data_IF_302729585206
#
_entry.id   IF_302729585206
#
_cell.length_a   1.000
_cell.length_b   1.000
_cell.length_c   1.000
_cell.angle_alpha   90.00
_cell.angle_beta   90.00
_cell.angle_gamma   90.00
#
_symmetry.space_group_name_H-M   'P 1'
#
loop_
_entity.id
_entity.type
_entity.pdbx_description
1 polymer ?
#
# COMPACT_ATOMS: atom_id res chain seq x y z
N UNK A 1 16.37 9.18 -7.83
CA UNK A 1 14.88 8.49 -8.01
C UNK A 1 13.75 9.69 -7.69
N UNK A 2 12.58 9.77 -8.59
CA UNK A 2 11.71 10.57 -8.32
C UNK A 2 10.58 10.07 -7.47
N UNK A 3 9.92 9.82 -6.58
CA UNK A 3 8.79 8.87 -6.21
C UNK A 3 7.65 9.68 -5.81
N UNK A 4 6.36 9.51 -6.36
CA UNK A 4 5.52 9.70 -5.95
C UNK A 4 5.16 8.93 -4.93
N UNK A 5 4.69 9.88 -3.31
CA UNK A 5 3.88 9.29 -2.22
C UNK A 5 2.32 9.38 -2.50
N UNK A 6 2.32 8.45 -2.38
CA UNK A 6 0.27 7.54 -2.52
C UNK A 6 0.21 7.36 -0.82
N UNK A 7 -0.15 8.23 -0.19
CA UNK A 7 -0.87 8.27 1.05
C UNK A 7 -1.95 7.73 1.00
N UNK A 8 -2.11 6.43 1.67
CA UNK A 8 -3.31 6.06 1.95
C UNK A 8 -5.15 6.58 2.56
N UNK A 9 -5.90 7.13 2.17
CA UNK A 9 -7.57 7.49 3.18
C UNK A 9 -6.96 7.35 4.67
N UNK A 10 -7.08 6.45 5.08
CA UNK A 10 -7.09 5.40 6.12
C UNK A 10 -5.66 6.04 6.93
N UNK A 11 -3.98 5.22 6.35
CA UNK A 11 -3.55 5.99 7.15
C UNK A 11 -3.03 7.57 6.97
N UNK A 12 -3.73 8.22 6.01
CA UNK A 12 -3.54 9.79 6.66
C UNK A 12 -4.75 10.25 7.66
N UNK A 13 -5.54 9.61 7.39
CA UNK A 13 -6.67 9.93 8.06
C UNK A 13 -6.32 9.79 9.85
N UNK A 14 -5.66 8.74 9.84
CA UNK A 14 -5.66 7.66 11.55
C UNK A 14 -4.33 8.08 11.49
N UNK A 15 -3.26 7.72 10.95
CA UNK A 15 -1.67 7.94 11.46
C UNK A 15 -0.94 8.48 10.49
N UNK A 16 -1.19 9.95 10.33
CA UNK A 16 -0.21 10.78 9.24
C UNK A 16 1.29 10.81 9.52
N UNK A 17 1.66 10.13 10.63
CA UNK A 17 2.91 10.61 11.02
C UNK A 17 3.33 8.73 10.29
N UNK A 18 2.95 7.77 9.61
CA UNK A 18 3.24 6.86 8.64
C UNK A 18 3.53 7.52 7.40
N UNK A 19 2.63 8.44 6.83
CA UNK A 19 3.41 9.23 5.44
C UNK A 19 4.55 9.91 6.29
N UNK A 20 4.52 10.53 7.15
CA UNK A 20 5.70 11.40 7.32
C UNK A 20 7.19 10.39 7.08
N UNK A 21 6.51 9.46 8.29
CA UNK A 21 7.82 8.77 8.29
C UNK A 21 8.84 8.36 6.97
N UNK A 22 7.62 7.89 6.15
CA UNK A 22 7.90 7.17 4.61
C UNK A 22 8.98 8.17 3.74
N UNK A 23 8.33 9.30 3.98
CA UNK A 23 8.87 10.51 3.05
C UNK A 23 10.23 10.40 3.96
N UNK A 24 10.54 10.56 5.35
CA UNK A 24 11.85 11.06 5.94
C UNK A 24 12.70 9.56 5.08
N UNK A 25 12.26 9.04 5.77
CA UNK A 25 13.31 7.13 4.86
C UNK A 25 13.61 7.66 3.44
N UNK A 26 12.66 7.76 2.71
CA UNK A 26 13.08 7.95 1.27
C UNK A 26 13.86 9.23 0.79
N UNK A 27 13.72 10.38 1.23
CA UNK A 27 13.94 10.97 1.00
C UNK A 27 15.69 11.29 2.01
N UNK A 28 16.16 10.94 3.25
CA UNK A 28 17.60 9.80 3.79
C UNK A 28 18.14 9.37 2.68
N UNK A 29 17.42 8.03 1.82
CA UNK A 29 17.57 7.56 1.61
C UNK A 29 18.05 8.11 0.01
N UNK A 30 18.17 9.37 -0.59
CA UNK A 30 18.34 10.36 -1.37
C UNK A 30 17.48 10.43 -2.67
N UNK A 31 16.26 10.21 -2.39
CA UNK A 31 15.42 10.09 -3.63
C UNK A 31 14.56 11.41 -3.07
N UNK A 32 14.17 12.12 -4.23
CA UNK A 32 13.13 12.79 -4.35
C UNK A 32 12.08 12.37 -3.83
N UNK A 33 11.27 13.24 -3.29
CA UNK A 33 9.31 12.70 -2.67
C UNK A 33 8.86 13.20 -3.44
N UNK A 34 7.74 13.18 -4.27
CA UNK A 34 6.32 14.36 -4.66
C UNK A 34 5.16 14.13 -4.10
N UNK A 35 4.68 14.95 -3.69
CA UNK A 35 3.32 14.59 -3.08
C UNK A 35 2.05 15.55 -3.18
N UNK A 36 1.20 14.95 -4.22
CA UNK A 36 0.05 15.70 -5.01
C UNK A 36 -0.98 15.81 -3.85
N UNK A 37 -1.48 16.85 -3.36
CA UNK A 37 -2.53 16.88 -2.36
C UNK A 37 -3.88 16.45 -3.25
N UNK A 38 -3.60 16.29 -4.41
CA UNK A 38 -4.87 16.09 -4.84
C UNK A 38 -5.61 14.77 -4.97
N UNK A 39 -4.52 13.74 -4.54
CA UNK A 39 -4.46 12.19 -4.21
C UNK A 39 -5.76 12.23 -3.41
N UNK A 40 -6.36 10.65 -3.91
CA UNK A 40 -7.59 10.57 -2.83
C UNK A 40 -7.37 9.02 -2.77
N UNK A 41 -8.70 7.89 -1.96
CA UNK A 41 -8.79 6.66 -1.87
C UNK A 41 -8.45 6.07 -3.24
N UNK A 42 -8.03 4.94 -2.84
CA UNK A 42 -7.38 3.64 -3.53
C UNK A 42 -9.09 2.91 -4.59
N UNK A 43 -10.27 3.37 -3.98
CA UNK A 43 -10.98 2.48 -4.64
C UNK A 43 -11.14 1.45 -3.92
N UNK A 44 -10.52 0.45 -2.74
CA UNK A 44 -10.57 -0.88 -2.63
C UNK A 44 -12.07 -0.64 -1.86
N UNK A 45 -12.65 -0.23 -0.90
CA UNK A 45 -13.56 0.11 -0.22
C UNK A 45 -15.01 -0.22 -0.70
N UNK A 46 -15.02 0.33 -2.11
CA UNK A 46 -16.07 0.27 -2.91
C UNK A 46 -16.23 -0.73 -3.97
N UNK A 47 -15.11 -1.08 -4.71
CA UNK A 47 -14.58 -2.25 -5.25
C UNK A 47 -15.10 -3.79 -4.43
N UNK A 48 -14.29 -3.81 -3.24
CA UNK A 48 -14.37 -4.65 -2.31
C UNK A 48 -16.17 -4.76 -2.21
N UNK A 49 -16.93 -4.32 -2.07
CA UNK A 49 -18.65 -4.32 -1.95
C UNK A 49 -19.24 -4.20 -2.67
N UNK A 50 -18.70 -4.19 -4.02
CA UNK A 50 -19.50 -4.24 -5.21
C UNK A 50 -19.70 -2.93 -5.96
N UNK A 51 -19.08 -2.11 -5.54
CA UNK A 51 -19.86 -0.49 -6.43
C UNK A 51 -18.47 0.12 -6.87
N UNK A 52 -18.60 -0.76 -8.11
CA UNK A 52 -17.46 -1.15 -9.19
C UNK A 52 -17.56 0.51 -9.97
N UNK A 53 -18.86 0.88 -10.43
CA UNK A 53 -18.87 2.69 -10.40
C UNK A 53 -18.68 3.02 -10.00
N UNK A 54 -18.36 3.35 -8.36
CA UNK A 54 -18.61 4.35 -7.98
C UNK A 54 -16.60 4.21 -7.30
N UNK A 55 -16.09 3.06 -7.83
CA UNK A 55 -15.06 2.78 -7.91
C UNK A 55 -13.53 3.44 -9.04
N UNK A 56 -14.46 3.32 -10.10
CA UNK A 56 -13.97 3.88 -11.30
C UNK A 56 -13.76 5.43 -11.28
N UNK A 57 -14.06 6.55 -10.95
CA UNK A 57 -13.60 7.79 -10.76
C UNK A 57 -12.28 8.12 -9.71
N UNK A 58 -12.14 7.22 -8.76
CA UNK A 58 -10.79 6.56 -8.35
C UNK A 58 -9.98 6.37 -8.87
N UNK A 59 -10.14 5.70 -9.88
CA UNK A 59 -9.22 4.90 -10.50
C UNK A 59 -8.22 5.73 -11.82
N UNK A 60 -9.92 6.97 -12.26
CA UNK A 60 -9.53 7.84 -13.00
C UNK A 60 -8.49 8.98 -12.35
N UNK A 61 -8.75 9.65 -10.99
CA UNK A 61 -8.29 9.99 -10.23
C UNK A 61 -6.70 9.93 -9.77
N UNK A 62 -6.70 8.36 -9.61
CA UNK A 62 -5.39 8.18 -9.15
C UNK A 62 -4.49 7.87 -10.07
N UNK A 63 -5.13 7.73 -11.64
CA UNK A 63 -4.28 7.82 -13.30
C UNK A 63 -3.99 9.35 -13.68
N UNK A 64 -4.63 10.18 -12.98
CA UNK A 64 -4.81 11.50 -12.79
C UNK A 64 -3.53 12.24 -12.08
N UNK A 65 -3.35 11.91 -11.34
CA UNK A 65 -2.02 12.19 -10.12
C UNK A 65 -1.25 11.52 -10.20
N UNK A 66 -0.85 10.28 -10.16
CA UNK A 66 0.58 9.46 -10.63
C UNK A 66 0.68 9.16 -12.04
N UNK A 67 0.24 9.31 -12.87
CA UNK A 67 0.57 9.47 -14.20
C UNK A 67 1.32 9.97 -15.16
N UNK A 68 1.97 10.49 -14.24
CA UNK A 68 3.27 11.66 -14.92
C UNK A 68 4.40 10.20 -14.84
N UNK A 69 4.95 10.28 -16.04
CA UNK A 69 6.18 9.48 -16.88
C UNK A 69 7.53 10.36 -16.30
N UNK A 70 7.51 11.54 -15.45
CA UNK A 70 9.01 11.67 -14.52
C UNK A 70 8.77 10.92 -13.12
N UNK A 71 7.91 10.51 -12.81
CA UNK A 71 7.90 9.31 -11.22
C UNK A 71 8.54 8.13 -12.25
N UNK A 72 9.47 8.08 -11.21
CA UNK A 72 10.19 6.34 -11.61
C UNK A 72 9.36 5.74 -10.95
N UNK A 73 8.70 5.45 -9.43
CA UNK A 73 7.83 4.77 -8.71
C UNK A 73 7.02 5.62 -8.49
N UNK A 74 5.80 4.71 -7.17
CA UNK A 74 4.78 5.40 -6.61
C UNK A 74 4.92 4.60 -5.86
N UNK A 75 5.20 4.87 -4.40
CA UNK A 75 5.13 4.31 -3.61
C UNK A 75 4.35 4.37 -2.31
N UNK A 76 3.65 3.45 -1.54
CA UNK A 76 2.58 3.49 -0.68
C UNK A 76 2.93 2.59 0.43
N UNK A 77 2.97 3.27 2.06
CA UNK A 77 2.68 2.45 3.37
C UNK A 77 1.37 1.46 3.52
N UNK A 78 0.90 0.82 1.96
CA UNK A 78 -0.13 -0.04 2.56
C UNK A 78 -0.19 -1.40 1.19
N UNK A 79 -0.14 -2.11 1.90
CA UNK A 79 0.15 -3.10 0.93
C UNK A 79 -1.64 -3.43 0.33
N UNK A 80 -2.77 -2.90 0.80
CA UNK A 80 -4.04 -3.45 0.51
C UNK A 80 -4.27 -2.34 -0.39
N UNK A 81 -4.21 -1.27 -0.58
CA UNK A 81 -4.42 -0.28 -1.66
C UNK A 81 -2.98 -0.73 -2.74
N UNK A 82 -2.10 -1.08 -2.77
CA UNK A 82 -1.37 -1.42 -3.38
C UNK A 82 -1.80 -2.80 -4.29
N UNK A 83 -2.62 -3.51 -3.77
CA UNK A 83 -2.99 -4.90 -4.47
C UNK A 83 -4.20 -4.71 -5.11
N UNK A 84 -4.85 -2.97 -4.48
CA UNK A 84 -6.35 -2.69 -5.45
C UNK A 84 -5.37 -1.84 -6.59
N UNK A 85 -4.40 -1.21 -6.78
CA UNK A 85 -3.91 -0.84 -7.88
C UNK A 85 -3.31 -1.70 -8.65
N UNK A 86 -2.27 -2.42 -8.59
CA UNK A 86 -1.78 -3.59 -9.08
C UNK A 86 -2.98 -4.40 -9.70
N UNK A 87 -4.09 -5.37 -9.08
CA UNK A 87 -4.86 -6.37 -9.54
C UNK A 87 -6.15 -5.81 -10.08
N UNK A 88 -6.65 -4.92 -8.84
CA UNK A 88 -8.07 -4.34 -9.82
C UNK A 88 -8.74 -3.36 -10.76
N UNK A 89 -7.39 -2.52 -10.54
CA UNK A 89 -7.46 -1.28 -11.71
C UNK A 89 -7.57 -2.14 -12.88
N UNK A 90 -7.01 -2.96 -13.16
CA UNK A 90 -6.97 -3.62 -14.28
C UNK A 90 -8.42 -3.94 -15.00
N UNK A 91 -8.99 -5.32 -14.11
CA UNK A 91 -10.33 -5.23 -13.67
C UNK A 91 -11.74 -4.35 -13.83
N UNK A 92 -11.26 -3.44 -13.15
CA UNK A 92 -12.00 -2.16 -13.49
C UNK A 92 -12.70 -1.18 -14.69
N UNK A 93 -10.53 -1.22 -15.33
CA UNK A 93 -10.87 -0.88 -16.59
C UNK A 93 -11.14 -1.25 -17.86
N UNK A 94 -10.94 -2.51 -17.92
CA UNK A 94 -11.91 -3.59 -18.80
C UNK A 94 -13.09 -3.46 -18.82
N UNK A 95 -13.60 -3.29 -17.59
CA UNK A 95 -15.52 -3.81 -17.84
C UNK A 95 -15.48 -2.42 -18.19
N UNK A 96 -15.42 -1.15 -17.34
CA UNK A 96 -15.47 0.09 -18.17
C UNK A 96 -16.03 0.48 -19.38
N UNK A 97 -14.95 -0.67 -20.55
CA UNK A 97 -15.16 -0.60 -22.05
C UNK A 97 -14.33 0.55 -22.14
N UNK A 98 -13.34 1.05 -21.47
CA UNK A 98 -12.91 2.31 -21.63
C UNK A 98 -11.28 1.90 -22.21
N UNK A 99 -10.76 1.88 -23.70
CA UNK A 99 -9.52 1.58 -24.00
C UNK A 99 -8.52 2.46 -23.37
N UNK A 100 -8.52 3.88 -23.31
CA UNK A 100 -7.74 4.69 -22.99
C UNK A 100 -7.35 4.28 -21.22
N UNK A 101 -8.33 4.48 -20.32
CA UNK A 101 -8.30 3.97 -19.33
C UNK A 101 -6.97 3.15 -19.12
N UNK A 102 -7.75 1.88 -19.72
CA UNK A 102 -7.21 0.59 -19.85
C UNK A 102 -5.55 0.48 -20.13
N UNK A 103 -5.08 1.18 -21.31
CA UNK A 103 -3.92 1.74 -21.65
C UNK A 103 -3.05 2.33 -20.05
N UNK A 104 -3.49 3.29 -19.89
CA UNK A 104 -3.28 3.98 -18.69
C UNK A 104 -2.85 3.44 -17.15
N UNK A 105 -3.64 2.59 -17.00
CA UNK A 105 -3.27 1.74 -15.99
C UNK A 105 -2.12 0.80 -16.09
N UNK A 106 -2.29 -0.12 -17.09
CA UNK A 106 -1.01 -1.07 -17.97
C UNK A 106 0.14 -0.16 -18.35
N UNK A 107 0.25 0.96 -17.84
CA UNK A 107 1.65 1.79 -17.57
C UNK A 107 1.57 1.76 -16.16
N UNK A 108 0.88 2.81 -15.44
CA UNK A 108 1.07 3.47 -14.28
C UNK A 108 1.19 2.35 -13.07
N UNK A 109 0.15 1.16 -13.20
CA UNK A 109 -0.23 0.01 -12.05
C UNK A 109 1.12 -0.60 -11.68
N UNK A 110 2.69 -0.63 -12.78
CA UNK A 110 3.48 -1.84 -12.24
C UNK A 110 4.55 -1.03 -12.09
N UNK A 111 4.49 0.11 -11.83
CA UNK A 111 5.60 1.48 -11.17
C UNK A 111 5.22 1.70 -9.42
N UNK A 112 3.72 0.82 -9.04
CA UNK A 112 3.53 1.23 -8.14
C UNK A 112 3.75 0.31 -6.94
N UNK A 113 4.43 0.42 -5.50
CA UNK A 113 5.13 -0.65 -4.38
C UNK A 113 4.32 -0.03 -2.95
N UNK A 114 4.45 -1.44 -2.63
CA UNK A 114 4.51 -1.55 -1.11
C UNK A 114 5.81 -0.91 -0.52
N UNK A 115 5.78 -0.40 0.65
CA UNK A 115 7.02 0.55 1.01
C UNK A 115 7.96 -0.46 1.47
N UNK A 116 7.86 -1.80 1.80
CA UNK A 116 8.76 -2.68 2.52
C UNK A 116 9.25 -3.43 1.20
N UNK A 117 8.17 -3.57 0.01
CA UNK A 117 8.42 -4.86 -0.97
C UNK A 117 9.64 -3.67 -1.75
N UNK A 118 9.36 -2.39 -1.70
CA UNK A 118 10.20 -1.37 -2.46
C UNK A 118 11.39 -0.90 -2.17
N UNK A 119 11.40 -0.63 -0.35
CA UNK A 119 13.06 -0.85 -0.07
C UNK A 119 13.83 -1.47 0.36
N UNK A 120 13.57 -3.04 -0.37
CA UNK A 120 14.17 -4.32 -0.01
C UNK A 120 14.41 -4.58 -1.38
N UNK A 121 13.25 -4.98 -2.28
CA UNK A 121 13.06 -5.69 -3.72
C UNK A 121 13.96 -5.01 -4.76
N UNK A 122 13.98 -3.26 -4.81
CA UNK A 122 13.61 -2.58 -5.79
C UNK A 122 14.92 -1.77 -5.23
N UNK A 123 15.48 -1.30 -3.95
CA UNK A 123 16.42 -0.75 -3.66
C UNK A 123 17.69 -1.25 -3.13
N UNK A 124 17.10 -2.45 -2.62
CA UNK A 124 18.02 -3.52 -2.02
C UNK A 124 18.80 -2.84 -0.36
N UNK A 125 17.60 -2.25 -0.24
CA UNK A 125 18.07 -1.60 1.59
C UNK A 125 16.83 -2.21 2.35
N UNK A 126 17.86 -3.13 3.39
CA UNK A 126 17.73 -3.58 4.68
C UNK A 126 17.52 -2.74 5.96
N UNK A 127 18.48 -1.53 6.26
CA UNK A 127 19.08 -1.32 7.37
C UNK A 127 18.43 -0.03 6.75
N UNK A 128 17.46 1.53 7.27
CA UNK A 128 16.89 2.37 7.37
C UNK A 128 17.35 3.52 8.21
N UNK A 129 18.33 2.76 9.11
CA UNK A 129 18.99 3.57 10.52
C UNK A 129 17.83 3.65 11.20
N UNK A 130 16.53 2.84 11.73
CA UNK A 130 15.69 3.12 12.57
C UNK A 130 15.93 2.57 13.67
N UNK A 131 15.30 3.46 15.34
CA UNK A 131 15.68 2.40 16.64
C UNK A 131 14.13 2.93 17.23
N UNK A 132 13.83 1.76 17.77
CA UNK A 132 12.87 1.07 18.14
C UNK A 132 12.68 0.56 19.61
N UNK A 133 13.08 0.93 20.67
CA UNK A 133 13.16 0.33 21.90
C UNK A 133 12.04 -0.33 22.56
N UNK A 134 11.24 -1.16 21.60
CA UNK A 134 9.58 -1.59 22.69
C UNK A 134 9.75 -3.02 21.66
N UNK A 135 8.90 -3.69 22.67
CA UNK A 135 8.94 -5.34 21.95
C UNK A 135 7.12 -5.05 21.01
N UNK A 136 7.24 -5.59 19.32
CA UNK A 136 6.60 -5.66 18.35
C UNK A 136 6.51 -7.02 18.10
N UNK A 137 4.93 -7.42 17.33
CA UNK A 137 4.67 -7.97 16.44
C UNK A 137 3.82 -7.77 15.39
N UNK A 138 4.67 -8.41 14.55
CA UNK A 138 3.96 -8.47 12.67
C UNK A 138 3.23 -9.36 12.48
N UNK A 139 2.38 -9.09 11.80
CA UNK A 139 0.61 -9.75 11.48
C UNK A 139 0.73 -9.27 9.88
N UNK A 140 1.52 -9.90 9.01
CA UNK A 140 1.11 -9.90 7.32
C UNK A 140 -0.25 -9.69 6.91
N UNK A 141 -0.62 -8.52 6.11
CA UNK A 141 -1.86 -8.25 5.75
C UNK A 141 -2.20 -9.23 4.92
N UNK A 142 -3.52 -10.02 4.54
CA UNK A 142 -3.87 -10.39 3.43
C UNK A 142 -3.42 -10.37 2.11
N UNK A 143 -3.33 -9.36 2.12
CA UNK A 143 -3.21 -8.57 0.67
C UNK A 143 -1.77 -8.92 0.40
N UNK A 144 -0.70 -8.16 1.49
CA UNK A 144 0.46 -8.29 0.91
C UNK A 144 1.04 -9.42 1.35
N UNK A 145 0.62 -10.37 2.21
CA UNK A 145 0.64 -11.99 1.77
C UNK A 145 0.33 -12.52 0.48
N UNK A 146 -0.68 -12.51 0.02
CA UNK A 146 -1.43 -13.27 -1.00
C UNK A 146 -1.78 -12.71 -2.13
N UNK A 147 -1.40 -11.49 -2.75
CA UNK A 147 -1.58 -10.56 -3.51
C UNK A 147 -0.55 -10.20 -3.98
N UNK A 148 0.15 -9.53 -2.78
CA UNK A 148 1.27 -8.81 -3.46
C UNK A 148 2.71 -9.50 -3.59
N UNK A 149 2.67 -10.98 -2.54
CA UNK A 149 3.75 -12.13 -2.32
C UNK A 149 4.68 -10.97 -2.12
N UNK A 150 4.83 -10.03 -1.13
CA UNK A 150 5.85 -9.56 -0.07
C UNK A 150 7.15 -10.09 -0.03
N UNK A 151 6.67 -11.31 0.86
CA UNK A 151 8.08 -12.66 1.28
C UNK A 151 7.97 -11.63 2.86
N UNK A 152 9.46 -12.11 3.12
CA UNK A 152 10.31 -11.33 4.13
C UNK A 152 10.51 -9.94 4.30
N UNK A 153 10.26 -9.17 3.23
CA UNK A 153 10.91 -8.03 3.14
C UNK A 153 10.69 -7.19 4.38
N UNK A 154 9.01 -6.79 5.06
CA UNK A 154 9.23 -6.37 6.20
C UNK A 154 9.83 -6.90 7.43
N UNK A 155 9.75 -8.50 7.26
CA UNK A 155 10.79 -8.48 8.91
C UNK A 155 11.66 -8.46 8.37
N UNK A 156 12.53 -8.59 7.19
CA UNK A 156 14.37 -7.61 7.15
C UNK A 156 14.28 -6.84 7.66
N UNK A 157 13.32 -5.75 7.17
CA UNK A 157 13.58 -4.44 7.47
C UNK A 157 13.41 -4.58 9.24
N UNK A 158 12.18 -4.67 9.68
CA UNK A 158 11.76 -5.04 11.23
C UNK A 158 13.45 -5.55 12.17
N UNK A 159 13.96 -6.73 11.75
CA UNK A 159 15.12 -7.15 11.98
C UNK A 159 16.58 -6.44 12.24
N UNK A 160 16.27 -5.26 11.44
CA UNK A 160 17.07 -3.86 11.46
C UNK A 160 17.32 -2.60 12.33
N UNK A 161 15.77 -3.07 12.50
CA UNK A 161 16.01 -1.51 13.55
C UNK A 161 16.04 -1.80 15.14
N UNK A 162 17.21 -1.17 15.73
CA UNK A 162 17.96 -0.76 16.86
C UNK A 162 16.79 -1.02 17.91
N UNK A 163 17.31 -1.88 18.67
CA UNK A 163 16.04 -1.70 20.50
C UNK A 163 14.86 -2.42 19.97
N UNK A 164 14.69 -3.08 19.20
CA UNK A 164 13.37 -4.52 19.06
C UNK A 164 13.35 -4.93 19.16
N UNK A 165 12.86 -5.51 20.26
CA UNK A 165 11.82 -7.35 20.27
C UNK A 165 10.59 -7.53 19.75
N UNK A 166 11.37 -8.17 18.50
CA UNK A 166 10.37 -8.65 17.65
C UNK A 166 9.93 -10.19 18.05
N UNK A 167 8.88 -10.22 18.53
CA UNK A 167 7.71 -11.20 18.97
C UNK A 167 7.19 -12.13 18.29
N UNK A 168 7.32 -13.43 17.77
CA UNK A 168 6.37 -14.21 16.97
C UNK A 168 4.97 -13.83 16.86
N UNK A 169 4.24 -13.62 16.17
CA UNK A 169 3.29 -13.92 16.27
C UNK A 169 2.26 -14.86 15.92
N UNK A 170 1.54 -15.61 16.76
CA UNK A 170 0.87 -17.23 16.44
C UNK A 170 0.03 -16.89 15.24
N UNK A 171 0.26 -17.93 14.52
CA UNK A 171 -0.65 -17.60 13.10
C UNK A 171 -1.08 -16.87 12.46
N UNK A 172 0.17 -15.75 12.40
CA UNK A 172 0.67 -14.97 11.74
C UNK A 172 0.06 -14.54 10.31
N UNK A 173 -0.47 -15.85 9.43
CA UNK A 173 -1.30 -16.13 7.76
C UNK A 173 -2.91 -16.06 8.61
N UNK A 174 -3.18 -15.72 9.83
CA UNK A 174 -4.78 -16.05 9.55
C UNK A 174 -5.39 -14.62 9.11
N UNK A 175 -6.54 -14.61 8.89
CA UNK A 175 -7.12 -13.68 9.17
C UNK A 175 -7.43 -12.74 10.15
N UNK A 176 -6.85 -11.59 10.18
CA UNK A 176 -7.54 -10.49 10.92
C UNK A 176 -8.84 -9.79 11.39
N UNK A 177 -9.65 -10.68 10.28
CA UNK A 177 -11.62 -9.66 10.25
C UNK A 177 -11.81 -8.57 9.76
N UNK A 178 -10.72 -8.23 9.59
CA UNK A 178 -11.07 -6.32 9.28
C UNK A 178 -11.73 -6.20 8.00
N UNK A 179 -11.39 -6.67 6.43
CA UNK A 179 -11.57 -6.90 5.05
C UNK A 179 -12.79 -5.25 4.85
N UNK A 180 -12.75 -4.17 5.73
CA UNK A 180 -12.67 -2.76 5.11
C UNK A 180 -14.15 -2.56 6.01
N UNK A 181 -14.78 -2.48 4.87
CA UNK A 181 -16.44 -2.37 5.42
C UNK A 181 -17.20 -3.46 5.97
N UNK A 182 -16.44 -4.58 5.64
CA UNK A 182 -16.85 -6.06 5.83
C UNK A 182 -16.87 -6.08 7.84
N UNK A 183 -15.62 -5.28 8.14
CA UNK A 183 -15.95 -5.62 9.50
C UNK A 183 -16.94 -4.58 10.18
N UNK A 184 -17.61 -3.78 9.45
CA UNK A 184 -18.21 -3.06 9.64
C UNK A 184 -19.66 -3.20 9.78
N UNK A 185 -20.18 -4.13 8.69
CA UNK A 185 -21.49 -4.76 8.12
C UNK A 185 -22.11 -6.20 8.88
N UNK A 186 -20.36 -6.75 9.29
CA UNK A 186 -20.45 -8.36 9.37
C UNK A 186 -19.65 -7.85 11.42
N UNK A 187 -19.51 -7.47 11.61
CA UNK A 187 -19.29 -7.15 13.20
C UNK A 187 -18.63 -8.40 13.99
N UNK A 188 -19.84 -9.19 13.59
CA UNK A 188 -19.66 -10.07 14.93
C UNK A 188 -18.86 -11.41 14.12
N UNK A 189 -18.80 -11.49 13.12
CA UNK A 189 -18.09 -12.09 12.03
C UNK A 189 -16.98 -12.47 12.34
N UNK A 190 -16.64 -10.81 11.48
CA UNK A 190 -14.98 -10.16 11.92
C UNK A 190 -14.70 -10.24 13.16
N UNK A 191 -14.95 -10.07 14.16
CA UNK A 191 -14.75 -10.01 15.73
C UNK A 191 -14.43 -11.87 16.23
N UNK A 192 -14.89 -12.82 15.52
CA UNK A 192 -15.06 -13.98 15.62
C UNK A 192 -13.76 -14.56 15.02
N UNK A 193 -12.90 -13.63 13.66
CA UNK A 193 -11.98 -14.16 12.88
C UNK A 193 -10.43 -14.41 13.90
#
# INVERSE_FOLDING_TARGET
MRIGLFITCVTDTLFPQAGRATVAVLERLGHEVVFDARQTCCGQLHANSGYDDQALPLVRRFLEVFGDPGLDAIVAPSGSCVAMVRHQYARLAAESGDPGLRRRVDVVSPRVFELSEFLVSRLGVEDVGAYFPHRVTYHPSCHSLRLLEVGDAPLRLLERVRGIDLAALPEAASCCGFGGTFAVKNADTSAAM
#
